data_IF_117878744686
#
_entry.id   IF_117878744686
#
_cell.length_a   1.000
_cell.length_b   1.000
_cell.length_c   1.000
_cell.angle_alpha   90.00
_cell.angle_beta   90.00
_cell.angle_gamma   90.00
#
_symmetry.space_group_name_H-M   'P 1'
#
loop_
_entity.id
_entity.type
_entity.pdbx_description
1 polymer ?
#
# COMPACT_ATOMS: atom_id res chain seq x y z
N UNK A 1 7.14 -11.29 -12.89
CA UNK A 1 6.53 -9.86 -12.40
C UNK A 1 7.46 -8.99 -12.43
N UNK A 2 7.79 -7.97 -13.03
CA UNK A 2 8.38 -6.76 -12.81
C UNK A 2 7.45 -6.06 -12.00
N UNK A 3 8.47 -5.53 -11.23
CA UNK A 3 7.79 -4.35 -10.24
C UNK A 3 8.69 -3.09 -10.03
N UNK A 4 7.77 -2.06 -10.47
CA UNK A 4 8.47 -0.83 -10.56
C UNK A 4 7.52 0.47 -9.93
N UNK A 5 8.10 1.47 -9.47
CA UNK A 5 7.49 2.66 -9.04
C UNK A 5 6.68 3.29 -10.52
N UNK A 6 5.46 4.03 -10.40
CA UNK A 6 4.74 4.58 -11.40
C UNK A 6 4.85 6.05 -10.51
N UNK A 7 4.64 7.16 -11.95
CA UNK A 7 3.88 8.35 -11.49
C UNK A 7 1.87 7.91 -11.84
N UNK A 8 1.24 8.45 -10.55
CA UNK A 8 -0.19 8.72 -10.98
C UNK A 8 -0.55 9.61 -10.85
N UNK A 9 -1.23 10.55 -11.75
CA UNK A 9 -1.91 11.49 -11.97
C UNK A 9 -3.51 11.82 -12.05
N UNK A 10 -3.74 12.51 -11.10
CA UNK A 10 -5.41 12.76 -11.06
C UNK A 10 -5.56 14.05 -11.65
N UNK A 11 -6.32 14.48 -12.60
CA UNK A 11 -6.77 15.61 -12.33
C UNK A 11 -8.48 16.48 -12.44
N UNK A 12 -8.22 17.46 -11.56
CA UNK A 12 -9.60 17.90 -11.11
C UNK A 12 -9.59 19.50 -11.40
N UNK A 13 -10.78 19.81 -11.72
CA UNK A 13 -11.03 21.27 -11.51
C UNK A 13 -9.55 22.40 -11.15
N UNK A 14 -8.95 21.78 -12.56
CA UNK A 14 -7.56 22.71 -13.08
C UNK A 14 -6.48 22.48 -12.26
N UNK A 15 -6.71 21.68 -11.41
CA UNK A 15 -4.99 21.21 -10.14
C UNK A 15 -5.36 19.40 -10.86
N UNK A 16 -3.57 19.39 -10.84
CA UNK A 16 -3.05 18.09 -11.05
C UNK A 16 -2.24 17.47 -9.50
N UNK A 17 -3.13 16.72 -9.00
CA UNK A 17 -2.57 16.00 -7.75
C UNK A 17 -1.61 14.69 -8.61
N UNK A 18 -0.82 14.08 -7.47
CA UNK A 18 0.44 13.49 -8.41
C UNK A 18 1.19 12.70 -7.11
N UNK A 19 1.30 11.19 -7.45
CA UNK A 19 1.72 10.72 -6.32
C UNK A 19 2.39 9.61 -6.68
N UNK A 20 3.53 8.49 -6.21
CA UNK A 20 3.85 7.48 -6.65
C UNK A 20 2.67 6.00 -6.47
N UNK A 21 3.18 5.25 -7.13
CA UNK A 21 2.29 4.29 -7.17
C UNK A 21 3.30 2.45 -6.96
N UNK A 22 2.51 1.40 -6.59
CA UNK A 22 3.17 0.44 -7.15
C UNK A 22 2.88 -0.54 -8.20
N UNK A 23 3.78 -0.30 -9.52
CA UNK A 23 2.95 -0.96 -10.62
C UNK A 23 2.93 -2.40 -10.53
N UNK A 24 2.03 -3.83 -10.68
CA UNK A 24 1.93 -5.03 -10.60
C UNK A 24 0.98 -5.58 -11.83
N UNK A 25 1.98 -6.04 -12.63
CA UNK A 25 0.81 -6.48 -13.77
C UNK A 25 0.00 -5.49 -14.47
N UNK A 26 -0.94 -5.85 -15.06
CA UNK A 26 -1.70 -4.54 -15.57
C UNK A 26 -2.24 -3.31 -14.53
N UNK A 27 -2.09 -3.83 -13.20
CA UNK A 27 -2.46 -2.85 -12.18
C UNK A 27 -1.60 -1.97 -11.81
N UNK A 28 -1.81 -0.56 -10.80
CA UNK A 28 -1.45 -0.10 -10.23
C UNK A 28 -1.97 -0.06 -8.31
N UNK A 29 -1.22 -0.38 -7.75
CA UNK A 29 -1.78 -0.05 -6.19
C UNK A 29 -1.18 0.95 -5.65
N UNK A 30 -1.96 2.00 -5.37
CA UNK A 30 -1.77 3.53 -4.62
C UNK A 30 -2.55 3.61 -3.21
N UNK A 31 -2.19 4.17 -2.46
CA UNK A 31 -2.55 4.71 -1.31
C UNK A 31 -3.56 6.32 -2.04
N UNK A 32 -4.48 5.93 -1.13
CA UNK A 32 -5.49 7.42 -1.35
C UNK A 32 -5.20 8.67 -1.48
N UNK A 33 -3.92 8.87 -1.18
CA UNK A 33 -3.47 10.61 -1.11
C UNK A 33 -3.75 11.02 -2.90
N UNK A 34 -3.58 10.27 -4.03
CA UNK A 34 -3.58 10.99 -5.12
C UNK A 34 -5.36 11.79 -5.47
N UNK A 35 -6.31 10.67 -4.77
CA UNK A 35 -7.61 10.79 -4.96
C UNK A 35 -8.29 11.69 -3.37
N UNK A 36 -7.52 12.78 -2.56
CA UNK A 36 -7.70 13.54 -1.77
C UNK A 36 -8.76 14.38 -1.95
N UNK A 37 -8.67 15.35 -3.44
CA UNK A 37 -8.97 16.22 -3.71
C UNK A 37 -10.40 16.01 -4.27
N UNK A 38 -10.58 14.65 -5.10
CA UNK A 38 -11.56 14.63 -5.52
C UNK A 38 -12.81 13.71 -4.52
N UNK A 39 -11.81 12.88 -3.41
CA UNK A 39 -12.70 12.72 -1.98
C UNK A 39 -13.29 13.33 -1.70
N UNK A 40 -12.42 14.72 -1.26
CA UNK A 40 -13.10 15.84 -0.36
C UNK A 40 -14.36 16.37 -1.49
N UNK A 41 -14.09 16.61 -2.35
CA UNK A 41 -15.37 17.39 -3.73
C UNK A 41 -16.78 16.29 -3.12
N UNK A 42 -16.60 15.04 -3.65
CA UNK A 42 -17.85 13.82 -3.47
C UNK A 42 -17.82 13.27 -2.05
N UNK A 43 -18.16 13.90 -0.69
CA UNK A 43 -17.95 13.70 0.34
C UNK A 43 -17.45 12.42 1.07
N UNK A 44 -16.09 12.78 1.12
CA UNK A 44 -15.12 11.42 1.57
C UNK A 44 -15.27 10.77 2.52
N UNK A 45 -16.34 11.23 3.81
CA UNK A 45 -16.76 10.61 5.04
C UNK A 45 -17.99 9.43 4.34
N UNK A 46 -18.65 9.92 3.14
CA UNK A 46 -20.00 9.00 2.97
C UNK A 46 -18.78 7.78 2.49
N UNK A 47 -18.11 7.82 1.43
CA UNK A 47 -17.30 7.23 0.33
C UNK A 47 -16.86 6.07 2.00
N UNK A 48 -15.89 6.20 2.46
CA UNK A 48 -15.42 6.28 3.42
C UNK A 48 -16.23 5.24 4.09
N UNK A 49 -17.37 5.21 4.49
CA UNK A 49 -18.32 4.84 5.64
C UNK A 49 -19.36 3.91 4.71
N UNK A 50 -18.79 4.12 3.35
CA UNK A 50 -19.79 2.77 2.73
C UNK A 50 -18.52 1.66 2.18
N UNK A 51 -17.49 2.10 2.79
CA UNK A 51 -16.51 0.76 2.70
C UNK A 51 -16.41 0.18 3.78
N UNK A 52 -17.11 -1.41 4.12
CA UNK A 52 -16.28 -1.90 4.78
C UNK A 52 -15.12 -2.48 5.46
N UNK A 53 -14.32 -2.04 6.38
CA UNK A 53 -13.01 -2.51 6.56
C UNK A 53 -12.80 -3.99 6.12
N UNK A 54 -11.36 -4.62 5.40
CA UNK A 54 -11.28 -6.00 4.89
C UNK A 54 -12.02 -6.57 3.82
N UNK A 55 -12.86 -5.88 2.79
CA UNK A 55 -13.63 -6.39 2.07
C UNK A 55 -12.71 -5.48 0.87
N UNK A 56 -12.65 -6.35 0.13
CA UNK A 56 -12.32 -5.14 -1.42
C UNK A 56 -13.27 -5.35 -1.95
N UNK A 57 -13.84 -3.97 -2.56
CA UNK A 57 -14.95 -3.61 -2.95
C UNK A 57 -14.29 -3.14 -4.73
N UNK A 58 -15.37 -3.91 -5.93
CA UNK A 58 -14.93 -3.72 -7.26
C UNK A 58 -15.62 -2.63 -7.70
N UNK A 59 -15.26 -1.67 -8.22
CA UNK A 59 -15.82 -1.14 -9.20
C UNK A 59 -16.62 0.33 -8.71
N UNK A 60 -15.88 0.78 -7.20
CA UNK A 60 -16.17 1.83 -7.04
C UNK A 60 -17.32 3.27 -7.11
N UNK A 61 -16.67 3.63 -8.38
CA UNK A 61 -17.00 4.14 -9.09
C UNK A 61 -18.25 4.04 -10.27
N UNK A 62 -19.22 5.21 -10.49
CA UNK A 62 -20.07 5.05 -11.60
C UNK A 62 -19.19 5.67 -12.70
N UNK A 63 -19.89 5.83 -14.07
CA UNK A 63 -19.25 6.20 -14.84
C UNK A 63 -19.21 7.42 -15.34
N UNK A 64 -20.10 8.72 -14.51
CA UNK A 64 -20.07 10.14 -14.55
C UNK A 64 -19.18 10.69 -13.72
N UNK A 65 -18.83 10.00 -12.53
CA UNK A 65 -18.16 10.31 -11.21
C UNK A 65 -16.66 9.41 -11.03
N UNK A 66 -16.09 9.32 -12.13
CA UNK A 66 -15.25 8.13 -12.62
C UNK A 66 -13.60 9.20 -12.33
N UNK A 67 -12.73 9.92 -11.47
CA UNK A 67 -11.37 10.54 -11.38
C UNK A 67 -10.54 10.08 -12.35
N UNK A 68 -10.43 11.47 -13.37
CA UNK A 68 -9.73 11.45 -14.43
C UNK A 68 -7.73 11.23 -14.46
N UNK A 69 -7.84 9.77 -14.50
CA UNK A 69 -6.02 8.83 -13.78
C UNK A 69 -5.69 8.92 -15.02
N UNK A 70 -4.30 9.38 -14.90
CA UNK A 70 -2.99 8.84 -15.91
C UNK A 70 -2.15 8.45 -14.67
N UNK A 71 -1.11 7.52 -15.51
CA UNK A 71 -0.12 6.89 -15.05
C UNK A 71 1.14 6.89 -15.90
N UNK A 72 2.14 7.22 -15.44
CA UNK A 72 3.20 7.94 -16.21
C UNK A 72 4.17 6.78 -16.04
N UNK A 73 5.16 6.20 -16.43
CA UNK A 73 5.87 5.59 -16.29
C UNK A 73 7.49 5.68 -17.17
N UNK A 74 8.69 6.12 -16.51
CA UNK A 74 9.82 5.97 -17.53
C UNK A 74 10.26 4.63 -17.46
N UNK A 75 10.97 4.14 -18.77
CA UNK A 75 11.38 3.33 -18.67
C UNK A 75 13.02 3.45 -20.43
N UNK A 76 13.88 3.47 -19.66
CA UNK A 76 15.39 4.45 -20.09
C UNK A 76 14.81 5.59 -20.29
N UNK A 77 14.88 5.67 -21.31
CA UNK A 77 14.83 7.30 -21.62
C UNK A 77 13.31 8.17 -22.22
N UNK A 78 12.53 6.90 -21.66
CA UNK A 78 11.73 7.26 -23.11
C UNK A 78 9.96 7.31 -21.68
N UNK A 79 9.32 8.13 -21.60
CA UNK A 79 8.65 8.48 -20.50
C UNK A 79 7.18 8.30 -21.56
N UNK A 80 6.43 6.86 -20.74
CA UNK A 80 4.68 6.62 -21.45
C UNK A 80 3.74 7.55 -20.41
N UNK A 81 2.81 7.86 -21.38
CA UNK A 81 1.33 7.97 -20.10
C UNK A 81 0.40 7.15 -21.12
N UNK A 82 -0.45 6.71 -20.52
CA UNK A 82 -1.30 5.98 -20.11
C UNK A 82 -2.62 6.51 -19.57
N UNK A 83 -4.19 6.28 -19.65
CA UNK A 83 -5.15 6.47 -18.91
C UNK A 83 -5.29 5.66 -17.90
N UNK A 84 -5.73 5.85 -16.55
CA UNK A 84 -6.24 4.28 -16.56
C UNK A 84 -7.33 4.90 -15.19
N UNK A 85 -7.82 3.47 -14.63
CA UNK A 85 -9.52 3.73 -13.94
C UNK A 85 -9.02 2.86 -12.77
N UNK A 86 -9.77 3.04 -11.95
CA UNK A 86 -10.10 2.79 -10.59
C UNK A 86 -10.90 1.10 -10.78
N UNK A 87 -10.19 0.26 -10.46
CA UNK A 87 -10.74 -1.50 -10.72
C UNK A 87 -11.46 -2.10 -9.24
N UNK A 88 -10.55 -1.30 -8.14
CA UNK A 88 -11.16 -1.89 -6.73
C UNK A 88 -10.25 -0.49 -5.63
N UNK A 89 -11.10 -0.66 -4.30
CA UNK A 89 -10.83 0.07 -3.11
C UNK A 89 -10.93 -1.30 -2.34
N UNK A 90 -10.04 -0.44 -0.86
CA UNK A 90 -10.11 -1.50 0.10
C UNK A 90 -10.04 -0.24 1.74
N UNK A 91 -10.28 -0.87 2.35
CA UNK A 91 -9.65 -0.46 3.74
C UNK A 91 -8.74 -1.40 4.36
N UNK A 92 -7.79 -1.37 4.86
CA UNK A 92 -6.82 -2.61 5.33
C UNK A 92 -7.35 -2.24 6.84
N UNK A 93 -8.24 -3.10 7.55
CA UNK A 93 -8.27 -2.94 9.10
C UNK A 93 -6.98 -3.28 9.67
N UNK A 94 -6.33 -4.07 9.56
CA UNK A 94 -5.16 -3.86 10.63
C UNK A 94 -4.22 -2.70 10.28
N UNK A 95 -4.29 -2.15 9.37
CA UNK A 95 -3.74 -0.43 9.39
C UNK A 95 -4.56 0.30 9.88
N UNK A 96 -5.88 0.32 9.74
CA UNK A 96 -6.97 1.06 10.24
C UNK A 96 -6.93 0.70 11.79
N UNK A 97 -6.79 -0.28 12.42
CA UNK A 97 -6.79 -0.51 13.38
C UNK A 97 -5.60 0.39 14.22
N UNK A 98 -4.31 -0.50 13.61
CA UNK A 98 -3.36 0.37 14.00
C UNK A 98 -2.96 1.48 14.02
N UNK A 99 -3.53 2.26 13.26
CA UNK A 99 -2.89 3.85 13.29
C UNK A 99 -4.16 4.14 14.46
N UNK A 100 -5.07 3.67 14.55
CA UNK A 100 -5.85 4.31 15.40
C UNK A 100 -5.26 4.53 17.05
N UNK A 101 -4.64 3.07 17.44
CA UNK A 101 -4.04 2.62 18.75
C UNK A 101 -2.28 3.05 18.76
N UNK A 102 -1.93 3.18 17.87
CA UNK A 102 -0.21 3.78 18.17
C UNK A 102 0.08 4.99 17.65
N UNK A 103 -0.64 5.34 16.53
CA UNK A 103 -0.35 6.75 15.89
C UNK A 103 -1.70 7.90 16.11
N UNK A 104 -2.03 8.32 17.97
CA UNK A 104 -3.06 8.96 18.34
C UNK A 104 -2.22 10.18 18.22
N UNK A 105 -1.15 10.61 19.39
CA UNK A 105 -0.03 11.71 18.93
C UNK A 105 0.38 12.29 17.73
N UNK A 106 0.33 11.06 17.11
CA UNK A 106 1.21 11.58 15.66
C UNK A 106 0.01 12.92 14.66
N UNK A 107 0.86 13.25 13.90
CA UNK A 107 0.38 14.32 12.71
C UNK A 107 1.16 13.32 11.23
N UNK A 108 -0.17 13.61 10.85
CA UNK A 108 0.02 12.87 9.24
C UNK A 108 -0.10 14.09 8.39
N UNK A 109 0.99 14.50 7.46
CA UNK A 109 1.16 15.66 6.77
C UNK A 109 1.11 16.69 7.28
N UNK A 110 1.52 17.94 6.42
CA UNK A 110 1.72 19.77 7.38
C UNK A 110 0.40 20.02 7.99
N UNK A 111 -0.27 19.41 7.29
CA UNK A 111 -1.91 20.83 7.33
C UNK A 111 -2.44 19.99 8.05
N UNK A 112 -2.57 19.12 8.92
CA UNK A 112 -3.56 18.47 10.31
C UNK A 112 -4.79 18.08 9.27
N UNK A 113 -5.52 18.59 7.96
CA UNK A 113 -6.49 18.08 7.48
C UNK A 113 -6.28 16.48 6.60
N UNK A 114 -5.17 16.46 6.45
CA UNK A 114 -5.37 14.67 5.95
C UNK A 114 -5.62 13.37 7.37
N UNK A 115 -7.09 13.10 6.81
CA UNK A 115 -7.37 12.03 7.75
C UNK A 115 -6.73 11.30 8.07
N UNK A 116 -6.67 10.60 9.23
CA UNK A 116 -5.71 9.48 10.00
C UNK A 116 -6.30 7.87 8.80
N UNK A 117 -7.73 8.14 8.27
CA UNK A 117 -8.31 7.43 7.92
C UNK A 117 -7.69 7.11 6.52
N UNK A 118 -7.10 7.86 6.15
CA UNK A 118 -6.40 7.92 4.69
C UNK A 118 -5.31 7.31 4.03
N UNK A 119 -4.38 6.73 5.37
CA UNK A 119 -3.41 5.83 5.99
C UNK A 119 -3.73 4.48 5.19
N UNK A 120 -4.95 4.01 5.70
CA UNK A 120 -5.63 2.73 6.31
C UNK A 120 -6.24 2.28 4.83
N UNK A 121 -6.71 3.19 3.05
CA UNK A 121 -7.24 3.52 2.37
C UNK A 121 -6.28 3.67 1.50
N UNK A 122 -6.66 2.37 0.11
CA UNK A 122 -5.99 2.01 -1.06
C UNK A 122 -6.92 1.82 -2.19
N UNK A 123 -6.35 2.16 -3.53
CA UNK A 123 -6.78 1.75 -4.13
C UNK A 123 -6.07 1.22 -5.07
N UNK A 124 -6.65 0.30 -6.16
CA UNK A 124 -6.45 -0.53 -7.51
C UNK A 124 -6.29 0.12 -8.59
N UNK A 125 -5.81 0.85 -10.09
CA UNK A 125 -6.20 1.39 -11.12
C UNK A 125 -5.59 0.30 -12.06
N UNK A 126 -6.24 0.18 -12.89
CA UNK A 126 -5.99 -0.90 -14.26
C UNK A 126 -5.70 0.43 -15.64
N UNK A 127 -5.00 0.40 -15.91
CA UNK A 127 -4.00 1.23 -17.14
C UNK A 127 -5.20 0.64 -18.46
N UNK A 128 -5.25 1.51 -19.06
CA UNK A 128 -6.07 1.58 -20.37
C UNK A 128 -5.36 0.25 -20.77
N UNK A 129 -5.66 -0.56 -21.77
CA UNK A 129 -5.47 -1.57 -22.93
C UNK A 129 -5.87 -1.16 -24.00
N UNK A 130 -5.45 -1.51 -25.00
CA UNK A 130 -5.92 -1.42 -26.14
C UNK A 130 -6.90 -2.84 -26.47
N UNK A 131 -7.23 -3.77 -25.63
CA UNK A 131 -7.21 -4.58 -26.41
C UNK A 131 -8.37 -5.27 -25.16
N UNK A 132 -9.89 -5.28 -25.89
CA UNK A 132 -11.37 -6.14 -25.61
C UNK A 132 -12.05 -5.83 -24.13
N UNK A 133 -12.94 -5.29 -24.32
CA UNK A 133 -14.42 -5.51 -22.78
C UNK A 133 -14.21 -6.64 -22.33
N UNK A 134 -13.46 -7.06 -21.50
CA UNK A 134 -13.65 -8.29 -20.55
C UNK A 134 -14.80 -7.86 -19.37
N UNK A 135 -14.92 -8.82 -19.51
CA UNK A 135 -16.34 -8.97 -18.70
C UNK A 135 -16.01 -8.76 -17.20
N UNK A 136 -16.81 -8.27 -16.08
CA UNK A 136 -16.82 -7.92 -14.80
C UNK A 136 -16.15 -9.51 -13.60
N UNK A 137 -16.83 -10.10 -14.41
CA UNK A 137 -16.02 -11.86 -13.53
C UNK A 137 -14.66 -12.25 -13.95
N UNK A 138 -14.03 -12.21 -15.10
CA UNK A 138 -13.29 -12.20 -15.80
C UNK A 138 -11.73 -11.45 -15.07
N UNK A 139 -12.48 -9.88 -15.29
CA UNK A 139 -11.58 -8.85 -14.43
C UNK A 139 -10.86 -9.43 -12.67
N UNK A 140 -12.39 -9.67 -12.22
CA UNK A 140 -11.96 -10.20 -10.81
C UNK A 140 -11.08 -11.42 -10.69
N UNK A 141 -11.22 -12.04 -11.70
CA UNK A 141 -10.44 -13.61 -11.50
C UNK A 141 -8.90 -13.06 -11.91
N UNK A 142 -8.61 -11.93 -12.91
CA UNK A 142 -7.45 -11.41 -13.52
C UNK A 142 -6.77 -10.94 -12.27
N UNK A 143 -7.35 -9.80 -11.81
CA UNK A 143 -7.06 -8.83 -10.75
C UNK A 143 -6.31 -9.80 -9.18
N UNK A 144 -7.11 -10.88 -8.82
CA UNK A 144 -6.91 -11.70 -7.97
C UNK A 144 -5.58 -12.63 -8.05
N UNK A 145 -5.68 -13.43 -9.70
CA UNK A 145 -4.40 -13.73 -9.76
C UNK A 145 -3.23 -12.86 -9.60
N UNK A 146 -3.15 -11.59 -10.03
CA UNK A 146 -2.15 -10.52 -10.04
C UNK A 146 -1.81 -10.26 -8.29
N UNK A 147 -2.96 -10.46 -7.59
CA UNK A 147 -2.58 -9.92 -6.22
C UNK A 147 -1.67 -11.43 -5.38
N UNK A 148 -2.22 -12.37 -5.81
CA UNK A 148 -1.81 -13.12 -5.01
C UNK A 148 -0.44 -13.76 -5.65
N UNK A 149 -0.14 -13.20 -7.03
CA UNK A 149 1.67 -13.49 -7.68
C UNK A 149 2.82 -12.22 -6.68
N UNK A 150 1.82 -10.90 -6.52
CA UNK A 150 2.49 -10.02 -5.57
C UNK A 150 2.39 -10.36 -4.07
N UNK A 151 1.81 -11.34 -3.86
CA UNK A 151 1.94 -11.75 -2.11
C UNK A 151 2.64 -12.56 -2.04
N UNK A 152 2.68 -13.55 -3.40
CA UNK A 152 4.28 -14.77 -3.21
C UNK A 152 5.27 -14.17 -3.17
N UNK A 153 5.38 -12.80 -4.50
CA UNK A 153 6.79 -12.10 -4.17
C UNK A 153 7.00 -11.40 -2.89
N UNK A 154 6.51 -10.99 -2.31
CA UNK A 154 6.12 -9.99 -0.72
C UNK A 154 6.25 -11.04 0.20
N UNK A 155 6.36 -12.71 -0.06
CA UNK A 155 6.43 -13.53 1.14
C UNK A 155 7.86 -13.75 0.85
N UNK A 156 8.62 -13.56 -0.12
CA UNK A 156 9.73 -13.85 -0.16
C UNK A 156 10.40 -14.31 1.35
N UNK A 157 11.53 -15.34 1.59
CA UNK A 157 12.43 -16.11 2.71
C UNK A 157 12.59 -15.12 3.66
N UNK A 158 12.83 -14.03 2.90
CA UNK A 158 13.90 -13.16 3.27
C UNK A 158 12.68 -12.47 5.14
N UNK A 159 13.22 -12.27 5.97
CA UNK A 159 12.73 -12.07 7.28
C UNK A 159 12.86 -10.40 7.34
N UNK A 160 11.86 -9.66 7.20
CA UNK A 160 11.88 -8.59 7.78
C UNK A 160 12.33 -7.88 9.17
N UNK A 161 13.16 -7.55 9.44
CA UNK A 161 14.23 -7.27 10.84
C UNK A 161 14.29 -6.14 10.68
N UNK A 162 14.40 -5.53 12.46
CA UNK A 162 14.67 -3.76 12.15
C UNK A 162 16.53 -3.30 11.84
N UNK A 163 16.71 -2.52 11.48
CA UNK A 163 18.10 -2.53 10.62
C UNK A 163 18.40 -3.29 9.33
N UNK A 164 17.42 -3.57 9.04
CA UNK A 164 17.32 -4.39 7.73
C UNK A 164 17.88 -3.20 6.58
N UNK A 165 18.57 -3.15 5.40
CA UNK A 165 18.64 -2.20 4.65
C UNK A 165 17.64 -2.19 3.43
N UNK A 166 17.00 -1.03 3.61
CA UNK A 166 15.75 -1.02 2.48
C UNK A 166 16.20 0.58 1.83
N UNK A 167 15.45 0.51 0.26
CA UNK A 167 15.46 1.34 -0.72
C UNK A 167 14.08 1.74 -1.33
N UNK A 168 13.40 2.67 -1.02
CA UNK A 168 12.51 3.15 -2.32
C UNK A 168 12.91 4.04 -3.53
N UNK A 169 11.99 3.23 -4.25
CA UNK A 169 11.87 4.13 -5.79
C UNK A 169 10.60 5.12 -5.85
N UNK A 170 10.65 5.99 -6.14
CA UNK A 170 9.85 7.36 -5.83
C UNK A 170 9.80 8.14 -7.26
N UNK A 171 8.61 8.98 -7.33
CA UNK A 171 8.90 10.22 -7.81
C UNK A 171 8.54 11.20 -7.09
N UNK A 172 9.70 11.84 -6.23
CA UNK A 172 9.83 12.94 -5.44
C UNK A 172 8.90 13.91 -5.80
N UNK A 173 7.76 14.88 -4.95
CA UNK A 173 7.18 15.66 -5.64
C UNK A 173 5.77 15.69 -6.33
N UNK A 174 5.93 14.49 -6.73
CA UNK A 174 5.04 14.17 -7.58
C UNK A 174 5.32 14.93 -9.39
N UNK A 175 6.72 14.82 -9.10
CA UNK A 175 7.02 15.77 -10.25
C UNK A 175 7.62 14.80 -11.68
N UNK A 176 7.70 14.69 -12.87
CA UNK A 176 7.97 14.02 -13.47
C UNK A 176 9.31 14.08 -13.93
N UNK A 177 9.96 14.70 -13.84
CA UNK A 177 11.76 14.91 -13.25
C UNK A 177 12.36 14.04 -12.57
N UNK A 178 11.73 13.36 -11.57
CA UNK A 178 12.17 12.56 -10.68
C UNK A 178 11.58 11.51 -10.70
N UNK A 179 10.74 10.71 -11.82
CA UNK A 179 10.64 9.67 -12.33
C UNK A 179 11.73 8.70 -11.62
N UNK A 180 11.50 7.13 -10.69
CA UNK A 180 12.75 6.18 -10.58
C UNK A 180 13.75 6.57 -10.06
N UNK A 181 13.13 7.95 -8.74
CA UNK A 181 14.34 8.28 -7.97
C UNK A 181 14.49 7.23 -6.80
N UNK A 182 15.65 7.11 -6.42
CA UNK A 182 16.21 6.33 -5.35
C UNK A 182 16.22 6.66 -3.97
N UNK A 183 16.09 6.55 -2.84
CA UNK A 183 16.44 6.91 -1.16
C UNK A 183 16.62 5.53 -0.88
N UNK A 184 17.88 5.60 -0.05
CA UNK A 184 18.01 4.46 1.11
C UNK A 184 17.84 4.47 2.22
N UNK A 185 17.65 3.26 3.08
CA UNK A 185 17.97 3.62 4.34
C UNK A 185 17.85 2.77 5.62
N UNK A 186 17.16 2.59 6.29
CA UNK A 186 16.98 0.93 6.88
C UNK A 186 15.77 0.75 7.86
N UNK A 187 15.29 -0.39 7.72
CA UNK A 187 13.95 -0.32 8.73
C UNK A 187 14.23 0.18 10.56
N UNK A 188 13.82 0.93 10.60
CA UNK A 188 13.89 2.14 12.07
C UNK A 188 12.98 1.06 12.96
N UNK A 189 11.62 0.67 12.50
CA UNK A 189 10.64 -0.16 13.26
C UNK A 189 9.89 -1.03 12.60
N UNK A 190 9.16 -2.04 13.03
CA UNK A 190 7.74 -2.70 12.53
C UNK A 190 7.12 -2.83 14.14
N UNK A 191 5.77 -1.95 13.97
CA UNK A 191 4.65 -2.67 14.70
C UNK A 191 3.29 -2.70 13.87
N UNK A 192 2.56 -2.62 14.74
CA UNK A 192 0.81 -2.91 14.58
C UNK A 192 0.34 -4.23 14.32
N UNK A 193 -0.54 -4.36 14.16
CA UNK A 193 -1.75 -5.54 13.99
C UNK A 193 -1.17 -6.43 13.10
N UNK A 194 -0.53 -7.20 13.27
CA UNK A 194 0.20 -8.57 12.38
C UNK A 194 1.28 -7.64 11.33
N UNK A 195 1.91 -6.61 12.53
CA UNK A 195 3.32 -6.20 11.83
C UNK A 195 2.86 -5.43 10.35
N UNK A 196 1.74 -4.68 10.17
CA UNK A 196 1.13 -4.08 9.30
C UNK A 196 1.99 -2.45 8.77
N UNK A 197 2.26 -2.16 9.64
CA UNK A 197 3.12 -1.26 9.64
C UNK A 197 4.74 -0.72 9.77
N UNK A 198 5.45 0.00 9.36
CA UNK A 198 6.96 -0.03 9.01
C UNK A 198 7.49 1.53 9.52
N UNK A 199 8.33 1.66 10.05
CA UNK A 199 8.99 3.14 9.73
C UNK A 199 10.52 2.88 9.49
N UNK A 200 11.08 3.37 8.67
CA UNK A 200 11.87 3.57 7.98
C UNK A 200 12.86 5.11 7.59
N UNK A 201 13.78 5.34 8.14
CA UNK A 201 14.78 6.14 8.07
C UNK A 201 15.17 6.85 6.26
N UNK A 202 14.83 6.20 5.96
CA UNK A 202 14.78 6.18 4.31
C UNK A 202 14.40 7.23 4.07
N UNK A 203 15.03 8.58 3.38
CA UNK A 203 14.14 10.40 3.06
C UNK A 203 13.10 9.96 2.21
N UNK A 204 11.79 10.21 2.14
CA UNK A 204 10.83 10.51 1.04
C UNK A 204 10.50 12.07 1.37
N UNK A 205 9.84 12.59 0.65
CA UNK A 205 8.77 13.59 0.30
C UNK A 205 7.60 13.30 0.02
N UNK A 206 6.54 14.14 0.14
CA UNK A 206 5.46 14.46 -0.48
C UNK A 206 5.66 13.96 -1.66
N UNK A 207 4.35 13.27 -2.64
CA UNK A 207 4.45 12.69 -3.90
C UNK A 207 4.82 11.09 -3.70
N UNK A 208 5.56 10.63 -2.97
CA UNK A 208 6.30 9.82 -2.75
C UNK A 208 5.53 8.27 -2.26
N UNK A 209 4.65 9.08 -1.55
CA UNK A 209 3.10 7.97 -1.04
C UNK A 209 2.98 7.00 -2.19
N UNK A 210 2.20 5.85 -1.91
CA UNK A 210 2.34 5.22 -2.82
C UNK A 210 4.02 4.31 -3.18
N UNK A 211 4.78 4.31 -3.28
CA UNK A 211 6.02 3.98 -3.59
C UNK A 211 6.23 2.78 -3.39
N UNK A 212 6.89 1.82 -3.88
CA UNK A 212 7.61 0.08 -3.31
C UNK A 212 8.64 0.80 -2.60
N UNK A 213 8.44 -0.39 -1.50
CA UNK A 213 9.64 -0.11 -0.42
C UNK A 213 10.44 -1.96 -0.99
N UNK A 214 11.46 -2.27 -0.93
CA UNK A 214 12.28 -3.03 -1.69
C UNK A 214 13.50 -3.23 -0.33
N UNK A 215 13.45 -4.58 0.12
CA UNK A 215 14.57 -5.02 0.76
C UNK A 215 15.91 -5.43 0.15
N UNK A 216 17.14 -4.25 0.34
CA UNK A 216 18.45 -4.59 -0.04
C UNK A 216 18.79 -5.86 0.51
N UNK A 217 19.32 -6.96 -0.74
CA UNK A 217 20.03 -8.19 -0.31
C UNK A 217 21.45 -8.07 -0.57
N UNK A 218 22.39 -9.08 -0.04
CA UNK A 218 23.58 -9.22 -0.44
C UNK A 218 23.84 -9.76 -1.76
N UNK A 219 22.95 -10.60 -2.22
CA UNK A 219 22.73 -11.11 -3.41
C UNK A 219 21.85 -9.90 -4.69
N UNK A 220 22.08 -8.95 -4.52
CA UNK A 220 21.30 -7.74 -5.40
C UNK A 220 20.12 -7.88 -6.35
N UNK A 221 19.52 -8.99 -5.59
CA UNK A 221 17.96 -9.28 -5.76
C UNK A 221 16.84 -8.04 -4.86
N UNK A 222 16.12 -8.02 -5.53
CA UNK A 222 15.19 -6.46 -4.94
C UNK A 222 13.95 -7.52 -4.71
N UNK A 223 13.33 -7.13 -3.11
CA UNK A 223 12.23 -7.76 -2.69
C UNK A 223 11.64 -6.68 -2.24
N UNK A 224 10.45 -6.73 -3.03
CA UNK A 224 9.62 -5.93 -2.36
C UNK A 224 8.76 -6.12 -1.19
N UNK A 225 8.40 -5.40 -0.08
CA UNK A 225 7.94 -5.86 1.14
C UNK A 225 6.97 -4.90 1.71
N UNK A 226 7.00 -3.81 1.21
CA UNK A 226 6.05 -2.45 1.98
C UNK A 226 5.65 -1.32 0.57
N UNK A 227 4.64 -0.52 0.91
CA UNK A 227 4.32 0.58 0.05
C UNK A 227 4.37 1.60 0.98
N UNK A 228 4.58 3.15 0.95
CA UNK A 228 5.31 4.19 1.60
C UNK A 228 3.63 4.67 1.67
N UNK A 229 2.91 4.80 2.74
CA UNK A 229 1.81 5.36 2.99
C UNK A 229 1.93 6.79 3.85
N UNK A 230 2.94 7.74 4.24
CA UNK A 230 3.14 8.54 4.52
C UNK A 230 4.54 9.04 4.94
N UNK A 231 4.97 10.28 4.16
CA UNK A 231 6.36 10.98 3.81
C UNK A 231 6.48 11.86 5.19
N UNK A 232 5.59 12.16 5.96
CA UNK A 232 5.59 13.21 6.30
C UNK A 232 5.02 12.85 7.65
N UNK A 233 5.82 13.05 9.23
CA UNK A 233 5.23 12.42 10.05
C UNK A 233 5.71 13.38 11.15
N UNK A 234 5.26 13.63 12.45
CA UNK A 234 5.33 14.55 13.51
C UNK A 234 4.55 13.80 14.77
N UNK A 235 5.50 14.09 15.78
CA UNK A 235 4.78 13.04 16.93
C UNK A 235 4.97 14.60 17.90
N UNK A 236 3.92 15.11 18.46
CA UNK A 236 3.98 16.11 19.30
C UNK A 236 4.22 16.95 19.08
N UNK A 237 4.38 17.58 17.97
CA UNK A 237 4.79 19.14 17.40
C UNK A 237 6.05 18.74 16.52
N UNK A 238 6.40 17.97 16.63
CA UNK A 238 8.60 17.66 16.42
C UNK A 238 8.18 16.70 15.33
N UNK A 239 9.12 17.06 14.61
CA UNK A 239 9.19 16.31 13.08
C UNK A 239 10.02 15.14 13.17
N UNK A 240 9.11 13.58 13.00
CA UNK A 240 9.90 12.84 13.46
C UNK A 240 11.43 12.33 12.50
N UNK A 241 11.21 12.43 11.24
CA UNK A 241 11.86 12.31 10.11
C UNK A 241 12.29 10.77 9.74
N UNK A 242 11.00 10.34 9.73
CA UNK A 242 10.75 9.22 9.49
C UNK A 242 9.42 8.88 8.42
N UNK A 243 10.14 7.99 7.74
CA UNK A 243 9.07 7.50 6.75
C UNK A 243 7.92 5.96 7.11
N UNK A 244 6.53 6.18 6.94
CA UNK A 244 6.31 5.48 7.32
C UNK A 244 4.89 4.73 6.27
N UNK A 245 5.47 2.96 6.47
CA UNK A 245 5.10 1.99 5.38
C UNK A 245 4.28 0.97 5.85
N UNK A 246 3.43 0.74 4.82
CA UNK A 246 2.23 -0.19 4.86
C UNK A 246 3.19 -1.95 4.37
N UNK A 247 3.10 -2.60 5.27
CA UNK A 247 3.48 -3.81 4.63
C UNK A 247 2.38 -4.59 4.38
N UNK A 248 3.38 -5.42 3.24
CA UNK A 248 2.69 -5.44 1.84
C UNK A 248 2.06 -6.88 1.94
N UNK A 249 2.95 -7.69 2.93
CA UNK A 249 1.78 -9.00 3.50
C UNK A 249 0.91 -9.14 3.76
N UNK A 250 0.53 -8.88 4.97
CA UNK A 250 -0.54 -8.88 5.68
C UNK A 250 -1.72 -7.70 5.27
N UNK A 251 -1.06 -6.82 4.68
CA UNK A 251 -2.03 -5.68 3.37
C UNK A 251 -2.89 -6.78 2.23
N UNK A 252 -2.15 -7.88 1.85
CA UNK A 252 -2.34 -8.36 0.57
C UNK A 252 -3.15 -9.45 0.96
N UNK A 253 -2.72 -10.03 2.22
CA UNK A 253 -3.71 -11.34 3.36
C UNK A 253 -4.77 -10.81 3.02
N UNK A 254 -5.24 -9.55 3.91
CA UNK A 254 -6.59 -9.18 3.49
C UNK A 254 -7.50 -8.80 2.85
N UNK A 255 -6.73 -8.71 1.79
CA UNK A 255 -7.79 -8.45 0.28
C UNK A 255 -7.81 -10.37 -0.51
N UNK A 256 -7.03 -11.15 0.07
CA UNK A 256 -6.83 -11.86 -0.89
C UNK A 256 -7.74 -12.82 -0.10
N UNK A 257 -9.39 -13.39 -1.18
CA UNK A 257 -10.01 -14.23 -0.30
C UNK A 257 -9.26 -15.91 0.17
N UNK A 258 -9.50 -16.72 1.29
CA UNK A 258 -8.74 -17.30 1.62
C UNK A 258 -8.19 -18.61 0.55
N UNK A 259 -9.65 -18.88 -0.57
CA UNK A 259 -9.48 -19.73 -2.14
C UNK A 259 -8.20 -19.62 -2.39
N UNK A 260 -8.18 -18.30 -2.76
CA UNK A 260 -7.09 -17.71 -3.87
C UNK A 260 -5.83 -17.09 -2.86
N UNK A 261 -5.57 -17.95 -1.50
CA UNK A 261 -3.98 -18.04 -1.03
C UNK A 261 -3.28 -19.22 -1.48
N UNK A 262 -1.98 -19.35 -1.89
CA UNK A 262 -1.36 -20.74 -1.74
C UNK A 262 -0.78 -20.71 -0.41
N UNK A 263 -1.30 -21.38 0.46
CA UNK A 263 -1.22 -21.48 1.72
C UNK A 263 -0.28 -22.44 2.13
N UNK A 264 0.33 -23.32 1.03
CA UNK A 264 1.85 -24.00 1.38
C UNK A 264 3.07 -22.95 1.16
N UNK A 265 2.95 -21.98 0.17
CA UNK A 265 4.00 -20.95 0.16
C UNK A 265 3.79 -20.15 1.54
N UNK A 266 2.88 -19.77 2.15
CA UNK A 266 2.30 -18.99 3.29
C UNK A 266 3.26 -19.54 4.71
N UNK A 267 3.19 -21.04 4.83
CA UNK A 267 3.34 -22.16 5.62
C UNK A 267 4.95 -22.82 6.33
N UNK A 268 5.71 -22.37 4.85
CA UNK A 268 7.07 -22.22 4.62
C UNK A 268 7.56 -20.76 4.96
N UNK A 269 6.72 -19.85 4.98
CA UNK A 269 7.29 -18.17 5.84
C UNK A 269 7.56 -18.39 6.95
N UNK A 270 8.47 -18.36 8.01
CA UNK A 270 8.98 -18.43 9.28
C UNK A 270 8.33 -16.87 9.75
N UNK A 271 8.04 -15.74 9.21
CA UNK A 271 7.05 -14.60 9.67
C UNK A 271 6.14 -15.41 9.66
N UNK A 272 5.19 -16.31 9.02
CA UNK A 272 3.89 -16.67 9.58
C UNK A 272 3.63 -17.69 10.19
N UNK A 273 4.84 -18.72 10.38
CA UNK A 273 5.49 -19.49 11.45
C UNK A 273 5.27 -18.81 12.29
N UNK A 274 6.48 -17.93 12.64
CA UNK A 274 6.23 -17.10 14.46
C UNK A 274 4.84 -16.35 14.49
N UNK A 275 3.95 -15.99 13.83
CA UNK A 275 2.81 -15.74 13.95
C UNK A 275 2.02 -16.02 14.48
N UNK A 276 1.86 -17.63 13.59
CA UNK A 276 1.29 -18.94 14.20
C UNK A 276 1.47 -19.69 15.63
N UNK A 277 2.61 -19.27 15.54
CA UNK A 277 3.47 -19.52 17.35
C UNK A 277 2.39 -18.59 18.15
N UNK A 278 2.56 -17.29 18.31
CA UNK A 278 2.35 -16.51 18.90
C UNK A 278 0.97 -16.64 19.11
N UNK A 279 0.30 -16.63 18.06
CA UNK A 279 -1.22 -17.04 18.25
C UNK A 279 -1.63 -18.09 18.89
N UNK A 280 -1.19 -18.93 18.74
CA UNK A 280 -1.21 -20.64 19.69
C UNK A 280 -1.10 -20.19 20.92
N UNK A 281 0.08 -19.55 21.48
CA UNK A 281 0.59 -19.21 22.61
C UNK A 281 -0.72 -17.78 23.09
N UNK A 282 -0.84 -17.03 22.98
CA UNK A 282 -2.07 -15.95 23.01
C UNK A 282 -3.66 -16.79 23.12
N UNK A 283 -3.89 -17.99 22.60
CA UNK A 283 -4.90 -19.04 23.01
C UNK A 283 -4.71 -19.40 23.74
N UNK A 284 -3.93 -20.00 24.09
CA UNK A 284 -3.61 -21.05 25.75
C UNK A 284 -3.35 -20.43 26.56
N UNK A 285 -2.78 -18.89 26.64
CA UNK A 285 -2.78 -18.22 28.09
C UNK A 285 -4.63 -17.59 27.35
N UNK A 286 -5.32 -17.60 27.03
CA UNK A 286 -7.00 -17.22 26.82
C UNK A 286 -7.58 -18.30 27.61
N UNK A 287 -7.11 -19.65 27.65
CA UNK A 287 -7.86 -20.83 27.80
C UNK A 287 -7.43 -21.05 29.41
N UNK A 288 -5.86 -20.64 29.97
CA UNK A 288 -5.97 -21.09 31.14
C UNK A 288 -6.56 -19.67 32.06
N UNK A 289 -6.36 -18.75 31.48
CA UNK A 289 -7.52 -17.40 32.44
C UNK A 289 -8.57 -17.86 32.79
N UNK A 290 -9.37 -18.82 31.48
CA UNK A 290 -10.90 -19.05 31.47
C UNK A 290 -10.87 -20.33 32.20
N UNK A 291 -9.78 -21.05 33.04
CA UNK A 291 -9.84 -21.98 34.00
C UNK A 291 -9.45 -21.84 35.26
N UNK A 292 -9.58 -20.57 35.79
CA UNK A 292 -8.92 -19.81 37.06
C UNK A 292 -9.72 -19.17 37.58
N UNK A 293 -10.96 -19.26 36.96
CA UNK A 293 -13.00 -18.55 37.56
C UNK A 293 -13.23 -19.86 37.75
#
# INVERSE_FOLDING_TARGET
>A
MELHSVLVECNNNNDIYTNSGLQFSQYVLINSNVLTSYLQEHSFNKWFNDIAPGIMHIYPFSSVNEPKLRIVARDADKTSVRSARVVACFICNNILVSSQKYLKDWAVDCDGNQRRETLSLFFILKAASVVQQQTSNDEKKDLNKALNELLIISTSPQFLSIGQEVYIESTPFGNRAFLNSYSQGVVSNIFGEQNSLLLTDCSSTPGSEGSPVYIKTRWKQKFIFAIVISCLNWWKGEWVGLTLAANLVPLLRELIPPCYQNINVLKSNPTFANEELQRKRNLIHKKVRHCSE
#
